data_IF_082038691098
#
_entry.id   IF_082038691098
#
_cell.length_a   1.000
_cell.length_b   1.000
_cell.length_c   1.000
_cell.angle_alpha   90.00
_cell.angle_beta   90.00
_cell.angle_gamma   90.00
#
_symmetry.space_group_name_H-M   'P 1'
#
loop_
_entity.id
_entity.type
_entity.pdbx_description
1 polymer ?
#
# COMPACT_ATOMS: atom_id res chain seq x y z
N UNK A 1 10.72 -18.74 2.31
CA UNK A 1 11.39 -18.60 1.28
C UNK A 1 12.10 -20.41 1.56
N UNK A 2 11.73 -21.11 -0.07
CA UNK A 2 12.18 -22.17 0.30
C UNK A 2 12.65 -22.59 -1.37
N UNK A 3 13.40 -23.72 -1.37
CA UNK A 3 13.70 -24.55 -2.54
C UNK A 3 12.68 -25.69 -2.52
N UNK A 4 11.99 -25.81 -3.71
CA UNK A 4 11.00 -27.07 -3.97
C UNK A 4 12.23 -27.90 -5.74
N UNK A 5 11.60 -29.14 -5.62
CA UNK A 5 11.91 -29.66 -6.38
C UNK A 5 10.78 -30.64 -6.86
N UNK A 6 10.67 -30.31 -8.27
CA UNK A 6 9.60 -30.85 -8.85
C UNK A 6 10.25 -32.22 -10.17
N UNK A 7 9.65 -33.26 -9.73
CA UNK A 7 10.71 -34.43 -10.47
C UNK A 7 9.51 -34.76 -11.98
N UNK A 8 10.49 -34.30 -12.82
CA UNK A 8 10.45 -34.35 -14.46
C UNK A 8 10.77 -35.99 -14.56
N UNK A 9 10.45 -36.18 -15.94
CA UNK A 9 10.40 -37.36 -16.78
C UNK A 9 12.51 -37.39 -16.77
N UNK A 10 12.81 -36.17 -16.77
CA UNK A 10 14.31 -35.81 -17.32
C UNK A 10 15.11 -35.56 -15.70
N UNK A 11 14.24 -35.48 -14.63
CA UNK A 11 15.08 -35.08 -13.46
C UNK A 11 14.57 -34.63 -12.35
N UNK A 12 15.09 -33.49 -12.47
CA UNK A 12 13.87 -32.53 -11.26
C UNK A 12 14.19 -30.86 -11.93
N UNK A 13 13.00 -30.47 -11.75
CA UNK A 13 12.63 -28.62 -11.82
C UNK A 13 12.87 -28.37 -10.83
N UNK A 14 14.11 -27.29 -10.31
CA UNK A 14 14.46 -26.44 -9.00
C UNK A 14 13.56 -25.06 -9.61
N UNK A 15 12.95 -24.70 -8.38
CA UNK A 15 12.21 -23.75 -8.41
C UNK A 15 12.04 -22.76 -6.94
N UNK A 16 13.10 -21.91 -6.39
CA UNK A 16 12.72 -21.17 -5.48
C UNK A 16 11.58 -20.25 -5.46
N UNK A 17 10.63 -20.67 -4.36
CA UNK A 17 9.12 -20.36 -3.73
C UNK A 17 9.39 -20.01 -2.12
N UNK A 18 8.36 -18.94 -2.14
CA UNK A 18 8.20 -18.58 -0.72
C UNK A 18 6.94 -18.77 -0.72
N UNK A 19 6.53 -19.21 0.37
CA UNK A 19 5.29 -19.23 1.11
C UNK A 19 5.62 -18.84 2.48
N UNK A 20 4.34 -17.86 3.03
CA UNK A 20 4.29 -17.16 4.39
C UNK A 20 2.91 -17.54 4.14
N UNK A 21 2.28 -17.73 5.94
CA UNK A 21 1.48 -18.23 6.41
C UNK A 21 1.65 -17.20 7.69
N UNK A 22 0.21 -16.67 7.64
CA UNK A 22 -0.36 -15.81 9.31
C UNK A 22 -1.00 -16.96 9.54
N UNK A 23 -1.13 -17.47 10.97
CA UNK A 23 -1.22 -18.15 11.78
C UNK A 23 -2.01 -18.16 13.22
N UNK A 24 -2.67 -18.36 13.65
CA UNK A 24 -3.32 -18.73 15.57
C UNK A 24 -3.90 -19.44 15.88
N UNK A 25 -3.09 -20.13 17.15
CA UNK A 25 -4.49 -21.11 17.52
C UNK A 25 -5.28 -20.60 18.72
N UNK A 26 -5.34 -18.81 18.77
CA UNK A 26 -6.36 -18.40 19.83
C UNK A 26 -7.77 -18.35 19.07
N UNK A 27 -8.88 -17.65 19.92
CA UNK A 27 -10.15 -17.10 19.68
C UNK A 27 -9.93 -16.04 18.60
N UNK A 28 -10.19 -16.63 17.60
CA UNK A 28 -9.42 -15.50 16.57
C UNK A 28 -11.25 -14.56 15.94
N UNK A 29 -12.29 -15.34 16.06
CA UNK A 29 -13.39 -14.56 16.36
C UNK A 29 -13.62 -13.69 16.97
N UNK A 30 -13.18 -13.97 18.20
CA UNK A 30 -13.43 -12.76 19.55
C UNK A 30 -12.74 -11.56 19.18
N UNK A 31 -10.82 -11.80 18.81
CA UNK A 31 -10.17 -10.85 18.21
C UNK A 31 -10.88 -10.07 17.21
N UNK A 32 -11.38 -10.17 16.07
CA UNK A 32 -11.33 -9.34 14.81
C UNK A 32 -12.37 -9.12 15.88
N UNK A 33 -13.62 -9.09 16.45
CA UNK A 33 -14.99 -8.66 16.66
C UNK A 33 -14.58 -6.91 17.55
N UNK A 34 -13.49 -7.27 18.22
CA UNK A 34 -12.68 -6.15 19.26
C UNK A 34 -13.91 -5.77 20.29
N UNK A 35 -14.19 -6.63 20.98
CA UNK A 35 -15.00 -6.68 21.84
C UNK A 35 -14.85 -5.33 23.28
N UNK A 36 -13.17 -5.69 23.27
CA UNK A 36 -12.53 -4.63 24.64
C UNK A 36 -12.93 -3.05 24.07
N UNK A 37 -13.34 -2.97 22.81
CA UNK A 37 -13.17 -1.61 21.81
C UNK A 37 -12.46 -0.35 21.48
N UNK A 38 -10.74 -1.11 21.36
CA UNK A 38 -9.52 -0.76 21.43
C UNK A 38 -9.57 0.04 20.41
N UNK A 39 -9.21 1.10 20.39
CA UNK A 39 -9.26 2.51 19.33
C UNK A 39 -10.86 3.00 19.19
N UNK A 40 -11.70 2.22 19.88
CA UNK A 40 -12.97 3.59 19.74
C UNK A 40 -13.18 4.89 19.69
N UNK A 41 -11.94 5.16 20.37
CA UNK A 41 -11.66 6.89 20.50
C UNK A 41 -11.34 7.99 19.11
N UNK A 42 -11.08 6.91 18.40
CA UNK A 42 -9.89 7.24 17.83
C UNK A 42 -10.00 6.34 16.19
N UNK A 43 -11.49 6.55 15.84
CA UNK A 43 -11.96 5.82 14.71
C UNK A 43 -11.13 5.73 13.36
N UNK A 44 -10.72 5.03 12.94
CA UNK A 44 -9.34 5.06 11.64
C UNK A 44 -10.45 4.48 10.34
N UNK A 45 -11.65 4.23 10.35
CA UNK A 45 -12.49 3.65 9.12
C UNK A 45 -13.65 3.93 9.20
N UNK A 46 -14.71 4.07 8.42
CA UNK A 46 -15.98 4.61 8.35
C UNK A 46 -16.78 3.16 7.63
N UNK A 47 -17.87 2.41 8.16
CA UNK A 47 -18.49 1.74 7.54
C UNK A 47 -19.75 2.43 7.13
N UNK A 48 -19.90 2.54 5.27
CA UNK A 48 -21.07 3.82 4.63
C UNK A 48 -22.30 2.59 4.45
N UNK A 49 -23.14 3.05 5.16
CA UNK A 49 -24.28 1.94 4.55
C UNK A 49 -25.03 2.53 2.98
N UNK A 50 -25.82 1.63 2.27
CA UNK A 50 -26.53 1.81 1.27
C UNK A 50 -27.63 2.64 1.49
N UNK A 51 -27.87 3.32 0.68
CA UNK A 51 -29.40 4.64 0.85
C UNK A 51 -28.65 6.01 1.36
N UNK A 52 -27.66 5.92 2.09
CA UNK A 52 -27.32 6.72 2.82
C UNK A 52 -27.13 8.55 1.83
N UNK A 53 -27.49 9.72 1.73
CA UNK A 53 -27.59 10.82 1.15
C UNK A 53 -25.75 10.90 1.08
N UNK A 54 -25.69 11.74 -0.43
CA UNK A 54 -24.48 12.06 -0.87
C UNK A 54 -24.49 12.95 -1.32
N UNK A 55 -23.49 14.07 -0.51
CA UNK A 55 -23.51 15.81 -0.54
C UNK A 55 -22.03 16.46 -2.20
N UNK A 56 -22.35 17.29 -2.60
CA UNK A 56 -21.46 17.62 -3.58
C UNK A 56 -21.48 19.31 -3.05
N UNK A 57 -20.06 20.00 -3.10
CA UNK A 57 -19.76 20.74 -2.81
C UNK A 57 -19.73 22.01 -4.07
N UNK A 58 -20.83 23.20 -4.21
CA UNK A 58 -20.70 24.07 -5.08
C UNK A 58 -19.68 24.60 -5.66
N UNK A 59 -19.07 25.78 -6.15
CA UNK A 59 -18.50 26.35 -7.03
C UNK A 59 -18.37 27.39 -5.58
N UNK A 60 -19.53 27.85 -5.09
CA UNK A 60 -18.70 28.92 -3.84
C UNK A 60 -18.40 28.17 -2.69
N UNK A 61 -18.02 26.70 -2.71
CA UNK A 61 -17.68 26.05 -1.21
C UNK A 61 -18.96 25.55 -0.14
N UNK A 62 -20.37 25.92 -0.70
CA UNK A 62 -20.87 25.32 0.02
C UNK A 62 -21.54 23.85 -0.24
N UNK A 63 -21.93 23.36 1.05
CA UNK A 63 -22.25 21.84 0.58
C UNK A 63 -24.23 21.70 -0.22
N UNK A 64 -24.61 21.13 -0.85
CA UNK A 64 -25.57 20.60 -1.37
C UNK A 64 -25.88 19.22 -1.35
N UNK A 65 -27.17 18.61 -0.73
CA UNK A 65 -27.58 17.38 -1.39
C UNK A 65 -27.66 16.88 -2.97
N UNK A 66 -27.14 15.73 -3.64
CA UNK A 66 -27.02 15.28 -4.97
C UNK A 66 -28.30 15.00 -5.46
N UNK A 67 -29.63 14.41 -4.64
CA UNK A 67 -30.29 13.51 -4.74
C UNK A 67 -29.74 12.07 -5.05
N UNK A 68 -28.22 11.69 -5.27
CA UNK A 68 -28.22 10.42 -5.20
C UNK A 68 -27.63 9.82 -4.18
N UNK A 69 -28.03 8.88 -3.72
CA UNK A 69 -27.68 7.88 -2.58
C UNK A 69 -26.53 6.92 -2.79
N UNK A 70 -25.69 6.57 -1.78
CA UNK A 70 -24.24 5.67 -1.77
C UNK A 70 -25.36 4.35 -2.32
N UNK A 71 -24.45 3.79 -3.64
CA UNK A 71 -25.71 2.69 -3.93
C UNK A 71 -25.96 1.31 -3.11
N UNK A 72 -23.92 0.63 -2.43
CA UNK A 72 -23.52 0.13 -1.94
C UNK A 72 -22.95 0.23 -0.50
N UNK A 73 -23.38 -0.93 0.33
CA UNK A 73 -22.54 -1.06 2.05
C UNK A 73 -21.13 -0.63 1.15
N UNK A 74 -19.96 -0.10 2.08
CA UNK A 74 -18.62 0.43 1.61
C UNK A 74 -18.02 0.54 3.03
N UNK A 75 -16.86 -0.32 3.36
CA UNK A 75 -16.18 -0.03 4.05
C UNK A 75 -14.98 1.24 3.48
N UNK A 76 -14.87 2.29 3.97
CA UNK A 76 -13.40 3.20 3.77
C UNK A 76 -12.57 3.72 4.87
N UNK A 77 -11.37 4.08 4.77
CA UNK A 77 -10.47 4.62 5.57
C UNK A 77 -11.28 6.24 5.68
N UNK A 78 -10.77 6.52 6.99
CA UNK A 78 -11.69 7.93 7.23
C UNK A 78 -9.77 8.89 7.29
N UNK A 79 -9.66 8.61 5.95
CA UNK A 79 -8.22 9.09 5.63
C UNK A 79 -8.50 10.36 4.82
N UNK A 80 -8.22 11.63 4.84
CA UNK A 80 -8.45 12.67 3.89
C UNK A 80 -8.90 13.69 5.34
N UNK A 81 -8.94 14.91 4.69
CA UNK A 81 -9.84 16.75 5.15
C UNK A 81 -11.19 16.24 5.26
N UNK A 82 -11.68 16.25 6.07
CA UNK A 82 -12.72 16.10 6.60
C UNK A 82 -13.30 17.81 6.33
N UNK A 83 -14.52 17.61 5.50
CA UNK A 83 -15.32 19.04 5.19
C UNK A 83 -16.08 19.54 5.75
N UNK A 84 -16.08 20.65 6.65
CA UNK A 84 -17.02 21.27 7.60
C UNK A 84 -17.98 21.81 6.80
N UNK A 85 -19.28 22.27 7.34
CA UNK A 85 -20.03 22.75 6.83
C UNK A 85 -20.23 24.09 7.71
N UNK A 86 -21.39 25.25 7.14
CA UNK A 86 -21.23 26.90 8.29
C UNK A 86 -21.95 26.24 9.04
N UNK A 87 -22.28 25.25 9.86
CA UNK A 87 -22.44 24.45 11.48
C UNK A 87 -21.67 23.31 11.58
N UNK A 88 -21.09 23.28 11.33
CA UNK A 88 -19.77 22.36 11.80
C UNK A 88 -19.68 21.02 11.58
N UNK A 89 -20.99 21.01 11.07
CA UNK A 89 -21.14 19.11 10.59
C UNK A 89 -20.05 19.05 9.71
N UNK A 90 -19.52 17.56 10.26
CA UNK A 90 -18.57 17.02 9.59
C UNK A 90 -18.97 16.19 8.04
N UNK A 91 -18.15 16.13 7.23
CA UNK A 91 -18.29 15.06 5.90
C UNK A 91 -17.11 14.61 5.60
N UNK A 92 -17.39 13.40 4.87
CA UNK A 92 -15.99 12.34 4.43
C UNK A 92 -15.95 12.20 3.10
N UNK A 93 -15.07 12.40 2.43
CA UNK A 93 -14.60 12.30 0.86
C UNK A 93 -14.53 10.82 0.79
N UNK A 94 -15.66 9.90 -0.15
CA UNK A 94 -15.52 8.55 0.25
C UNK A 94 -16.84 7.70 -0.13
N UNK A 95 -17.03 6.29 -0.91
CA UNK A 95 -18.13 5.29 -1.15
C UNK A 95 -17.28 5.61 -2.74
N UNK A 96 -18.13 5.05 -3.48
CA UNK A 96 -18.41 4.54 -4.52
C UNK A 96 -18.50 5.90 -5.88
N UNK A 97 -18.77 7.12 -4.74
CA UNK A 97 -19.57 8.46 -5.62
C UNK A 97 -18.19 9.19 -5.20
N UNK A 98 -18.21 10.39 -5.88
CA UNK A 98 -17.03 11.66 -6.06
C UNK A 98 -17.84 12.37 -5.26
N UNK A 99 -18.78 11.93 -3.80
CA UNK A 99 -19.57 13.18 -3.25
C UNK A 99 -18.80 13.04 -1.69
N UNK A 100 -19.44 13.84 -0.99
CA UNK A 100 -19.32 13.80 0.53
C UNK A 100 -20.74 13.09 0.85
N UNK A 101 -20.26 12.11 2.39
CA UNK A 101 -21.06 11.60 2.94
C UNK A 101 -21.32 11.86 4.61
N UNK A 102 -21.88 12.19 5.23
CA UNK A 102 -22.36 13.10 6.53
C UNK A 102 -21.86 11.79 7.36
N UNK A 103 -20.85 12.32 8.70
CA UNK A 103 -20.33 11.36 9.40
C UNK A 103 -21.48 10.89 10.42
N UNK A 104 -22.41 11.54 10.32
CA UNK A 104 -23.54 11.14 11.41
C UNK A 104 -24.53 9.73 10.74
N UNK A 105 -24.23 10.02 9.44
CA UNK A 105 -24.83 8.47 8.75
C UNK A 105 -24.03 7.36 8.44
N UNK A 106 -22.48 7.75 8.99
CA UNK A 106 -21.72 6.97 8.97
C UNK A 106 -21.93 5.77 10.42
N UNK A 107 -21.10 5.00 10.10
CA UNK A 107 -20.72 3.62 11.76
C UNK A 107 -19.33 3.73 11.46
N UNK A 108 -18.70 4.46 12.72
CA UNK A 108 -16.99 4.71 12.57
C UNK A 108 -16.75 3.58 13.27
N UNK A 109 -15.67 3.05 12.84
CA UNK A 109 -14.85 1.58 12.95
C UNK A 109 -13.55 2.05 13.60
N UNK A 110 -13.27 1.53 14.70
CA UNK A 110 -11.79 1.31 15.25
C UNK A 110 -10.85 0.75 14.37
N UNK A 111 -9.65 1.28 14.39
CA UNK A 111 -8.51 0.00 13.26
C UNK A 111 -8.93 -1.37 13.42
N UNK A 112 -9.05 -1.61 14.30
CA UNK A 112 -9.07 -3.36 15.23
C UNK A 112 -10.53 -3.92 15.04
N UNK A 113 -11.05 -2.94 14.51
CA UNK A 113 -13.22 -3.80 14.26
C UNK A 113 -12.97 -4.19 12.94
N UNK A 114 -11.48 -5.71 12.85
CA UNK A 114 -11.71 -6.22 11.95
C UNK A 114 -12.92 -6.97 11.01
N UNK A 115 -13.82 -7.05 12.11
CA UNK A 115 -14.74 -7.73 11.85
C UNK A 115 -16.00 -6.72 11.21
N UNK A 116 -16.28 -5.77 11.59
CA UNK A 116 -16.50 -4.21 11.08
C UNK A 116 -16.05 -3.64 9.44
N UNK A 117 -14.82 -4.39 9.28
CA UNK A 117 -13.93 -3.71 7.84
C UNK A 117 -14.12 -5.37 7.05
N UNK A 118 -14.61 -6.21 7.30
CA UNK A 118 -15.57 -7.46 6.17
C UNK A 118 -14.59 -8.17 6.18
N UNK A 119 -13.48 -8.68 7.32
CA UNK A 119 -12.70 -10.30 8.00
C UNK A 119 -13.90 -10.67 8.40
N UNK A 120 -14.01 -12.21 8.16
CA UNK A 120 -15.00 -13.29 8.19
C UNK A 120 -14.47 -14.35 8.49
N UNK A 121 -14.61 -15.51 9.25
CA UNK A 121 -14.16 -16.69 9.86
C UNK A 121 -15.20 -17.72 9.27
N UNK A 122 -14.53 -18.84 8.67
CA UNK A 122 -14.59 -20.10 8.22
C UNK A 122 -14.20 -21.42 8.44
N UNK A 123 -14.63 -22.30 8.90
CA UNK A 123 -13.95 -23.33 9.11
C UNK A 123 -14.26 -24.36 7.94
N UNK A 124 -13.05 -25.11 7.70
CA UNK A 124 -13.40 -26.13 6.99
C UNK A 124 -12.60 -28.03 7.61
N UNK A 125 -13.46 -28.56 7.04
CA UNK A 125 -13.42 -29.83 7.74
C UNK A 125 -13.02 -31.02 5.97
N UNK A 126 -12.42 -30.85 5.60
CA UNK A 126 -12.35 -31.64 3.87
C UNK A 126 -11.99 -33.36 4.25
N UNK A 127 -12.58 -34.08 3.81
CA UNK A 127 -12.61 -35.61 3.36
C UNK A 127 -11.69 -35.81 2.61
N UNK A 128 -10.17 -34.45 1.98
CA UNK A 128 -8.89 -34.70 1.13
C UNK A 128 -8.62 -33.51 1.30
N UNK A 129 -6.97 -33.33 0.71
CA UNK A 129 -6.14 -32.24 0.74
C UNK A 129 -6.64 -31.76 -0.71
N UNK A 130 -6.99 -32.84 -1.43
CA UNK A 130 -7.33 -32.02 -3.17
C UNK A 130 -8.69 -31.56 -3.07
N UNK A 131 -8.85 -30.57 -2.42
CA UNK A 131 -10.18 -29.71 -2.88
C UNK A 131 -11.29 -29.09 -4.48
N UNK A 132 -9.88 -29.65 -5.50
CA UNK A 132 -10.20 -29.52 -6.78
C UNK A 132 -9.46 -30.67 -7.32
N UNK A 133 -10.48 -31.67 -7.34
CA UNK A 133 -9.66 -33.08 -7.85
C UNK A 133 -10.72 -33.31 -9.29
N UNK A 134 -11.30 -32.16 -9.70
CA UNK A 134 -11.72 -32.32 -11.01
C UNK A 134 -13.19 -33.41 -11.24
N UNK A 135 -13.55 -34.65 -10.45
CA UNK A 135 -14.29 -35.53 -10.25
C UNK A 135 -15.26 -35.09 -9.40
N UNK A 136 -15.17 -34.87 -8.21
CA UNK A 136 -16.05 -34.76 -7.22
C UNK A 136 -16.42 -32.93 -6.87
N UNK A 137 -18.09 -32.64 -7.37
CA UNK A 137 -18.05 -31.69 -6.76
C UNK A 137 -17.19 -30.53 -5.63
N UNK A 138 -17.15 -29.68 -5.49
CA UNK A 138 -16.36 -29.18 -4.47
C UNK A 138 -17.17 -28.60 -3.33
N UNK A 139 -17.27 -29.38 -2.18
CA UNK A 139 -17.91 -28.62 -1.01
C UNK A 139 -17.45 -27.90 0.05
N UNK A 140 -18.31 -27.40 0.83
CA UNK A 140 -17.40 -26.91 2.14
C UNK A 140 -16.55 -25.67 1.56
N UNK A 141 -15.54 -25.05 2.10
CA UNK A 141 -14.78 -23.97 1.83
C UNK A 141 -14.77 -23.64 0.31
N UNK A 142 -14.80 -24.39 -0.77
CA UNK A 142 -14.62 -24.03 -2.01
C UNK A 142 -15.55 -23.10 -2.21
N UNK A 143 -17.12 -23.89 -1.91
CA UNK A 143 -18.53 -23.49 -2.22
C UNK A 143 -18.63 -22.13 -1.72
N UNK A 144 -17.99 -21.96 -0.04
CA UNK A 144 -17.87 -20.98 0.73
C UNK A 144 -17.15 -19.51 0.07
N UNK A 145 -16.01 -20.01 -0.71
CA UNK A 145 -15.54 -18.97 -1.62
C UNK A 145 -16.18 -18.51 -2.70
N UNK A 146 -16.98 -19.50 -3.24
CA UNK A 146 -17.38 -19.10 -4.05
C UNK A 146 -19.31 -18.33 -4.37
N UNK A 147 -19.34 -18.46 -2.63
CA UNK A 147 -20.55 -17.63 -2.60
C UNK A 147 -20.00 -16.37 -1.98
N UNK A 148 -18.71 -15.62 -1.01
CA UNK A 148 -18.46 -14.76 -0.52
C UNK A 148 -17.91 -13.83 -2.13
N UNK A 149 -17.42 -14.37 -3.22
CA UNK A 149 -17.23 -13.80 -4.64
C UNK A 149 -18.89 -13.62 -5.27
N UNK A 150 -19.57 -14.43 -5.88
CA UNK A 150 -20.98 -14.15 -5.98
C UNK A 150 -21.49 -12.88 -5.34
N UNK A 151 -21.68 -12.84 -3.96
CA UNK A 151 -21.86 -12.01 -2.87
C UNK A 151 -21.80 -10.69 -3.19
N UNK A 152 -20.29 -10.26 -3.76
CA UNK A 152 -19.44 -9.12 -3.51
C UNK A 152 -19.35 -8.85 -5.23
N UNK A 153 -19.85 -9.46 -6.09
CA UNK A 153 -19.97 -9.31 -7.30
C UNK A 153 -21.79 -9.01 -7.70
N UNK A 154 -22.77 -9.10 -7.00
CA UNK A 154 -24.05 -9.41 -6.91
C UNK A 154 -24.93 -7.39 -7.11
N UNK A 155 -23.72 -7.08 -5.63
CA UNK A 155 -23.45 -5.46 -4.74
C UNK A 155 -22.80 -4.44 -5.87
N UNK A 156 -21.93 -5.03 -7.01
CA UNK A 156 -21.12 -4.26 -7.61
C UNK A 156 -22.06 -3.12 -8.89
N UNK A 157 -21.82 -2.04 -8.50
CA UNK A 157 -22.36 -0.51 -9.36
C UNK A 157 -22.24 -0.71 -10.44
N UNK A 158 -20.46 -1.25 -10.80
CA UNK A 158 -19.95 -1.05 -12.63
C UNK A 158 -20.82 -1.48 -13.08
N UNK A 159 -21.22 -1.41 -14.14
CA UNK A 159 -21.87 -1.74 -15.41
C UNK A 159 -20.94 -2.74 -16.55
N UNK A 160 -19.97 -2.44 -16.36
CA UNK A 160 -18.61 -3.29 -16.74
C UNK A 160 -18.41 -4.44 -16.01
N UNK A 161 -19.06 -4.70 -15.07
CA UNK A 161 -18.54 -5.98 -14.27
C UNK A 161 -20.24 -6.61 -14.25
N UNK A 162 -21.42 -6.06 -14.86
CA UNK A 162 -23.09 -6.70 -14.52
C UNK A 162 -22.49 -8.62 -14.94
N UNK A 163 -21.85 -9.30 -15.86
CA UNK A 163 -21.68 -10.22 -15.95
C UNK A 163 -21.35 -11.55 -14.85
N UNK A 164 -20.04 -10.45 -14.08
CA UNK A 164 -19.04 -11.77 -13.34
C UNK A 164 -19.93 -11.96 -12.06
N UNK A 165 -21.47 -11.41 -11.59
CA UNK A 165 -22.39 -12.31 -10.68
C UNK A 165 -23.09 -13.68 -11.33
N UNK A 166 -22.96 -13.51 -12.99
CA UNK A 166 -23.74 -14.67 -13.83
C UNK A 166 -22.76 -15.71 -13.68
N UNK A 167 -21.47 -15.76 -13.84
CA UNK A 167 -20.30 -16.06 -14.34
C UNK A 167 -20.37 -17.24 -12.45
N UNK A 168 -20.09 -16.17 -11.64
CA UNK A 168 -19.96 -17.01 -10.10
C UNK A 168 -21.30 -17.91 -9.88
N UNK A 169 -22.31 -17.01 -10.26
CA UNK A 169 -23.85 -18.09 -10.10
C UNK A 169 -23.97 -19.55 -10.90
N UNK A 170 -23.12 -19.33 -11.96
CA UNK A 170 -23.02 -20.80 -12.77
C UNK A 170 -22.34 -21.63 -12.14
N UNK A 171 -21.07 -21.56 -11.36
CA UNK A 171 -20.25 -21.82 -10.95
C UNK A 171 -21.02 -22.59 -9.53
N UNK A 172 -21.59 -21.66 -8.87
CA UNK A 172 -22.42 -21.96 -7.48
C UNK A 172 -23.63 -23.27 -7.88
N UNK A 173 -24.07 -23.07 -9.30
CA UNK A 173 -24.68 -24.31 -10.01
C UNK A 173 -24.47 -25.50 -9.93
N UNK A 174 -23.10 -25.30 -10.68
CA UNK A 174 -22.38 -26.23 -10.87
C UNK A 174 -22.33 -27.56 -9.89
N UNK A 175 -21.59 -26.50 -8.16
CA UNK A 175 -21.05 -27.13 -7.51
C UNK A 175 -22.34 -28.05 -6.70
N UNK A 176 -23.62 -27.36 -6.81
CA UNK A 176 -24.84 -27.69 -6.04
C UNK A 176 -25.77 -28.68 -6.93
N UNK A 177 -25.15 -29.03 -7.94
CA UNK A 177 -26.01 -29.98 -8.99
C UNK A 177 -25.94 -31.16 -9.04
N UNK A 178 -25.20 -31.67 -7.82
CA UNK A 178 -24.64 -33.05 -7.66
C UNK A 178 -25.07 -33.98 -8.61
N UNK A 179 -24.82 -34.08 -10.03
CA UNK A 179 -25.02 -34.43 -11.34
C UNK A 179 -24.19 -35.81 -11.84
N UNK A 180 -23.25 -36.18 -10.58
CA UNK A 180 -22.04 -37.24 -10.84
C UNK A 180 -21.19 -36.87 -12.18
N UNK A 181 -21.17 -35.55 -12.81
CA UNK A 181 -19.94 -34.93 -13.44
C UNK A 181 -19.07 -34.70 -12.83
N UNK A 182 -18.15 -34.93 -13.36
CA UNK A 182 -16.66 -33.61 -13.04
C UNK A 182 -16.57 -32.75 -13.67
N UNK A 183 -15.26 -31.62 -13.47
CA UNK A 183 -15.18 -30.45 -13.63
C UNK A 183 -14.23 -30.11 -14.19
N UNK A 184 -13.86 -28.82 -14.24
CA UNK A 184 -12.90 -28.49 -14.75
C UNK A 184 -11.97 -27.90 -13.27
N UNK A 185 -11.00 -28.48 -12.89
CA UNK A 185 -10.16 -27.94 -11.49
C UNK A 185 -9.78 -26.14 -12.17
N UNK A 186 -9.31 -25.96 -13.03
CA UNK A 186 -8.53 -25.16 -13.66
C UNK A 186 -9.77 -23.77 -14.40
N UNK A 187 -11.10 -24.37 -14.24
CA UNK A 187 -12.01 -23.11 -13.93
C UNK A 187 -12.56 -22.96 -12.76
N UNK A 188 -12.32 -23.42 -12.09
CA UNK A 188 -12.24 -22.93 -10.31
C UNK A 188 -11.06 -22.21 -9.84
N UNK A 189 -9.74 -22.52 -9.82
CA UNK A 189 -8.68 -22.11 -9.81
C UNK A 189 -8.17 -20.63 -10.48
N UNK A 190 -9.01 -20.38 -11.59
CA UNK A 190 -8.91 -18.85 -12.41
C UNK A 190 -10.13 -18.21 -11.59
N UNK A 191 -10.77 -18.98 -11.55
CA UNK A 191 -11.99 -18.07 -11.43
C UNK A 191 -11.96 -17.03 -9.74
N UNK A 192 -10.95 -17.96 -8.92
CA UNK A 192 -11.03 -17.47 -7.40
C UNK A 192 -9.85 -16.25 -7.81
N UNK A 193 -8.92 -16.41 -8.68
CA UNK A 193 -8.21 -15.30 -9.05
C UNK A 193 -8.61 -13.97 -9.63
N UNK A 194 -9.58 -13.59 -9.04
CA UNK A 194 -10.26 -12.37 -9.89
C UNK A 194 -9.79 -11.16 -8.83
N UNK A 195 -9.07 -10.28 -9.50
CA UNK A 195 -8.46 -9.19 -9.14
C UNK A 195 -9.32 -7.88 -8.58
N UNK A 196 -10.54 -7.23 -8.69
CA UNK A 196 -11.76 -6.75 -8.67
C UNK A 196 -12.19 -7.36 -7.28
N UNK A 197 -12.31 -8.62 -7.09
CA UNK A 197 -13.11 -9.05 -5.43
C UNK A 197 -12.01 -9.85 -4.68
N UNK A 198 -10.93 -9.54 -4.97
CA UNK A 198 -9.84 -10.81 -4.39
C UNK A 198 -9.95 -10.17 -2.83
N UNK A 199 -10.11 -8.99 -2.38
CA UNK A 199 -10.33 -8.56 -1.17
C UNK A 199 -10.95 -9.39 -0.17
N UNK A 200 -12.09 -9.25 -0.96
CA UNK A 200 -13.35 -9.78 -0.69
C UNK A 200 -12.81 -11.97 0.11
N UNK A 201 -12.16 -12.42 -0.25
CA UNK A 201 -11.56 -13.47 -0.23
C UNK A 201 -10.21 -13.54 0.50
N UNK A 202 -9.37 -12.50 0.91
CA UNK A 202 -8.33 -12.50 1.63
C UNK A 202 -8.59 -11.72 3.11
N UNK A 203 -10.17 -11.29 3.15
CA UNK A 203 -10.67 -11.45 4.57
C UNK A 203 -10.90 -12.53 4.77
N UNK A 204 -10.62 -13.84 4.72
CA UNK A 204 -11.92 -14.85 4.94
C UNK A 204 -10.34 -15.71 5.56
N UNK A 205 -11.10 -15.73 6.90
CA UNK A 205 -9.53 -16.46 8.27
C UNK A 205 -10.43 -17.53 8.14
N UNK A 206 -9.42 -18.63 7.50
CA UNK A 206 -9.91 -20.33 7.88
C UNK A 206 -9.53 -21.12 8.55
N UNK A 207 -10.03 -21.72 9.45
CA UNK A 207 -9.72 -23.02 10.40
C UNK A 207 -9.78 -23.90 9.42
N UNK A 208 -8.48 -24.89 9.47
CA UNK A 208 -8.70 -26.13 8.61
C UNK A 208 -7.15 -26.71 8.63
N UNK A 209 -6.93 -28.03 8.74
CA UNK A 209 -6.11 -28.67 8.87
C UNK A 209 -4.84 -28.26 7.69
N UNK A 210 -3.30 -28.29 9.06
CA UNK A 210 -2.66 -27.80 8.58
C UNK A 210 -1.23 -29.11 8.49
N UNK A 211 -0.69 -28.59 7.07
CA UNK A 211 0.08 -29.29 6.23
C UNK A 211 1.48 -30.01 7.35
N UNK A 212 1.75 -29.19 8.07
CA UNK A 212 3.22 -28.86 9.24
C UNK A 212 2.65 -29.39 10.65
N UNK A 213 1.07 -30.32 10.78
CA UNK A 213 0.50 -31.16 12.01
C UNK A 213 0.48 -32.39 11.32
N UNK A 214 -0.17 -32.71 10.43
CA UNK A 214 -1.19 -33.90 10.12
C UNK A 214 0.30 -35.01 9.38
N UNK A 215 -0.19 -35.99 9.49
CA UNK A 215 0.83 -36.99 8.43
C UNK A 215 -0.29 -37.73 7.22
N UNK A 216 0.93 -38.13 6.80
CA UNK A 216 0.04 -39.34 5.43
C UNK A 216 -0.71 -40.37 5.94
N UNK A 217 -0.72 -40.84 7.33
CA UNK A 217 -1.78 -41.93 7.86
C UNK A 217 -3.07 -41.23 8.34
N UNK A 218 -3.07 -39.73 8.20
CA UNK A 218 -4.46 -39.10 9.15
C UNK A 218 -5.40 -39.26 7.62
N UNK A 219 -6.77 -38.86 7.82
CA UNK A 219 -7.59 -39.10 7.28
C UNK A 219 -7.72 -38.66 5.50
N UNK A 220 -7.23 -37.23 5.98
CA UNK A 220 -7.35 -35.77 4.66
C UNK A 220 -5.88 -36.07 4.08
N UNK A 221 -5.28 -36.93 4.06
CA UNK A 221 -3.80 -37.05 3.54
C UNK A 221 -3.80 -38.48 3.27
N UNK A 222 -4.72 -39.40 3.67
CA UNK A 222 -4.61 -40.96 3.56
C UNK A 222 -5.43 -41.43 1.78
N UNK A 223 -6.72 -40.25 1.43
CA UNK A 223 -7.13 -40.62 0.78
C UNK A 223 -6.54 -40.42 -0.74
N UNK A 224 -5.56 -39.43 -0.37
CA UNK A 224 -4.22 -38.83 -1.47
C UNK A 224 -3.30 -40.03 -1.80
N UNK A 225 -2.22 -40.19 -0.69
CA UNK A 225 -1.71 -41.53 -0.94
C UNK A 225 -2.11 -42.79 -0.41
N UNK A 226 -2.73 -43.11 -2.23
CA UNK A 226 -3.75 -44.05 -2.37
C UNK A 226 -2.68 -45.80 -2.71
N UNK A 227 -3.11 -46.86 -2.38
CA UNK A 227 -1.96 -47.86 -2.85
C UNK A 227 -1.92 -47.59 -4.08
N UNK A 228 -2.76 -47.07 -5.21
CA UNK A 228 -2.71 -47.19 -6.96
C UNK A 228 -1.39 -46.17 -6.54
N UNK A 229 -1.43 -45.10 -6.51
CA UNK A 229 -0.34 -44.07 -6.71
C UNK A 229 1.04 -44.72 -6.12
N UNK A 230 1.30 -45.42 -5.04
CA UNK A 230 2.03 -46.16 -3.99
C UNK A 230 2.78 -47.47 -5.42
N UNK A 231 1.91 -48.02 -6.65
CA UNK A 231 1.95 -48.78 -7.36
C UNK A 231 2.50 -48.11 -9.18
N UNK A 232 1.93 -47.23 -9.08
CA UNK A 232 2.32 -46.82 -10.61
C UNK A 232 2.88 -45.11 -10.16
N UNK A 233 3.32 -44.88 -9.47
CA UNK A 233 3.97 -43.73 -9.40
C UNK A 233 4.67 -43.91 -7.64
N UNK A 234 5.35 -45.00 -7.54
CA UNK A 234 6.37 -45.06 -6.71
C UNK A 234 7.52 -43.96 -5.89
N UNK A 235 7.66 -43.27 -6.78
CA UNK A 235 8.87 -42.31 -5.99
C UNK A 235 8.11 -40.87 -6.04
N UNK A 236 7.06 -40.60 -6.67
CA UNK A 236 6.23 -39.70 -6.46
C UNK A 236 5.61 -39.84 -4.88
N UNK A 237 5.08 -40.89 -4.78
CA UNK A 237 4.47 -41.58 -3.02
C UNK A 237 5.74 -41.33 -2.06
N UNK A 238 7.00 -41.74 -2.44
CA UNK A 238 8.18 -41.70 -1.28
C UNK A 238 8.56 -40.58 -1.52
N UNK A 239 8.39 -39.37 -2.47
CA UNK A 239 9.07 -38.10 -2.62
C UNK A 239 7.72 -37.30 -1.18
N UNK A 240 6.49 -37.94 -1.82
CA UNK A 240 5.56 -36.58 -1.26
C UNK A 240 5.36 -37.22 0.76
N UNK A 241 5.37 -38.63 0.50
CA UNK A 241 5.41 -39.15 2.29
C UNK A 241 6.83 -38.55 2.98
N UNK A 242 7.82 -38.19 2.28
CA UNK A 242 9.22 -37.74 2.81
C UNK A 242 8.59 -36.25 3.12
N UNK A 243 8.70 -35.35 1.91
CA UNK A 243 8.22 -34.06 1.90
C UNK A 243 7.16 -34.10 3.06
N UNK A 244 5.91 -34.40 3.59
CA UNK A 244 5.19 -34.08 4.69
C UNK A 244 6.03 -34.70 5.86
N UNK A 245 6.56 -35.95 6.09
CA UNK A 245 7.20 -35.98 7.09
C UNK A 245 7.94 -34.96 7.66
N UNK A 246 9.28 -34.33 6.58
CA UNK A 246 9.99 -33.28 6.85
C UNK A 246 9.46 -31.66 7.65
N UNK A 247 8.14 -31.58 6.81
CA UNK A 247 7.33 -30.24 6.87
C UNK A 247 6.93 -30.10 8.39
N UNK A 248 6.55 -30.98 8.72
CA UNK A 248 5.32 -31.57 9.99
C UNK A 248 6.52 -30.63 11.40
N UNK A 249 5.90 -29.66 11.79
CA UNK A 249 7.44 -29.12 12.88
C UNK A 249 6.01 -28.72 14.26
N UNK A 250 4.63 -28.31 14.38
CA UNK A 250 3.51 -27.98 14.73
C UNK A 250 3.37 -28.47 16.28
N UNK A 251 3.77 -30.10 16.02
CA UNK A 251 3.51 -30.77 17.02
C UNK A 251 4.74 -30.62 18.60
N UNK A 252 5.63 -30.10 17.52
CA UNK A 252 6.62 -29.60 18.98
C UNK A 252 6.26 -28.65 19.63
N UNK A 253 5.93 -27.49 18.96
CA UNK A 253 6.00 -26.29 19.42
C UNK A 253 4.60 -26.28 20.61
N UNK A 254 4.76 -25.54 21.34
CA UNK A 254 3.66 -25.40 22.80
C UNK A 254 2.74 -24.34 22.48
N UNK A 255 1.47 -24.74 22.78
CA UNK A 255 0.19 -24.33 22.36
C UNK A 255 -0.55 -23.90 20.55
N UNK A 256 0.39 -24.98 19.81
CA UNK A 256 0.33 -25.09 18.45
C UNK A 256 -0.85 -26.04 18.54
N UNK A 257 -2.29 -26.32 17.78
CA UNK A 257 -3.12 -27.44 17.69
C UNK A 257 -3.09 -27.67 16.02
N UNK A 258 -3.83 -28.57 15.82
CA UNK A 258 -4.06 -29.31 14.40
C UNK A 258 -4.50 -28.68 13.43
N UNK A 259 -5.54 -27.64 13.79
CA UNK A 259 -6.22 -26.76 13.09
C UNK A 259 -6.44 -25.81 13.52
N UNK A 260 -5.11 -24.72 13.18
CA UNK A 260 -5.26 -23.14 13.33
C UNK A 260 -5.87 -22.87 12.62
N UNK A 261 -6.30 -21.07 12.96
CA UNK A 261 -6.62 -20.21 12.15
C UNK A 261 -5.64 -19.86 11.07
N UNK A 262 -6.02 -19.97 9.62
CA UNK A 262 -5.22 -19.39 8.85
C UNK A 262 -5.46 -18.11 7.95
N UNK A 263 -4.93 -17.01 8.00
CA UNK A 263 -5.27 -15.86 7.64
C UNK A 263 -4.32 -15.20 6.19
N UNK A 264 -4.47 -14.41 5.41
CA UNK A 264 -4.01 -13.85 4.18
C UNK A 264 -2.73 -13.32 5.06
N UNK A 265 -1.33 -13.60 4.77
CA UNK A 265 -0.60 -12.77 5.78
C UNK A 265 0.04 -11.35 5.13
N UNK A 266 -0.47 -10.47 4.12
CA UNK A 266 -0.43 -9.20 3.84
C UNK A 266 -1.54 -8.21 4.04
N UNK A 267 -2.79 -8.63 3.67
CA UNK A 267 -3.61 -8.62 3.89
C UNK A 267 -4.27 -8.12 5.61
N UNK A 268 -4.41 -8.98 6.25
CA UNK A 268 -4.49 -9.35 7.72
C UNK A 268 -3.59 -8.41 8.53
N UNK A 269 -2.03 -8.51 8.01
CA UNK A 269 -1.20 -7.87 8.85
C UNK A 269 -1.32 -6.37 8.56
N UNK A 270 -1.34 -6.11 7.14
CA UNK A 270 -1.44 -4.34 6.95
C UNK A 270 -2.94 -4.02 7.49
N UNK A 271 -4.10 -4.69 7.74
CA UNK A 271 -5.12 -4.00 8.47
C UNK A 271 -4.81 -3.57 9.81
N UNK A 272 -3.61 -4.27 10.60
CA UNK A 272 -3.61 -4.40 11.87
C UNK A 272 -2.97 -3.27 11.96
N UNK A 273 -1.66 -2.75 10.94
CA UNK A 273 -0.55 -1.77 10.81
C UNK A 273 -1.34 -0.45 10.95
N UNK A 274 -0.64 0.69 11.78
CA UNK A 274 -1.01 1.54 12.18
C UNK A 274 -0.36 2.48 11.33
N UNK A 275 -1.17 3.82 10.31
CA UNK A 275 -0.57 4.46 9.73
C UNK A 275 0.36 5.65 10.45
N UNK A 276 1.74 5.33 10.62
CA UNK A 276 2.35 6.14 11.59
C UNK A 276 2.01 7.81 10.09
N UNK A 277 1.87 8.37 10.87
CA UNK A 277 1.54 10.12 9.95
C UNK A 277 3.31 10.45 9.80
N UNK A 278 3.88 9.79 8.42
CA UNK A 278 4.79 9.79 8.00
C UNK A 278 5.09 11.59 7.57
N UNK A 279 5.87 12.41 8.09
CA UNK A 279 5.83 13.81 7.82
C UNK A 279 6.09 14.15 6.02
N UNK A 280 6.13 15.39 6.02
CA UNK A 280 6.05 15.66 3.95
C UNK A 280 7.15 14.90 3.59
N UNK A 281 8.00 14.42 3.90
CA UNK A 281 9.33 14.23 3.38
C UNK A 281 9.00 12.51 3.12
N UNK A 282 8.31 12.09 3.55
CA UNK A 282 7.46 10.89 2.71
C UNK A 282 6.28 10.69 1.57
N UNK A 283 6.04 11.80 1.48
CA UNK A 283 4.95 11.85 0.50
C UNK A 283 5.22 11.88 -1.29
N UNK A 284 4.36 11.20 -1.84
CA UNK A 284 4.49 11.37 -3.08
C UNK A 284 5.08 12.63 -3.95
N UNK A 285 4.69 13.61 -3.07
CA UNK A 285 6.22 14.89 -3.67
C UNK A 285 6.84 15.19 -3.29
N UNK A 286 7.13 14.41 -1.73
CA UNK A 286 8.91 14.13 -2.14
C UNK A 286 9.90 12.99 -2.10
N UNK A 287 8.86 12.10 -2.63
CA UNK A 287 9.75 10.94 -3.52
C UNK A 287 9.79 11.26 -4.64
N UNK A 288 8.79 12.07 -5.61
CA UNK A 288 9.36 12.08 -6.94
C UNK A 288 10.27 13.12 -7.17
N UNK A 289 10.39 14.19 -5.82
CA UNK A 289 11.19 15.46 -5.79
C UNK A 289 12.99 14.31 -5.33
N UNK A 290 12.92 13.69 -4.84
CA UNK A 290 13.91 13.01 -3.99
C UNK A 290 14.23 12.41 -5.15
N UNK A 291 13.38 11.33 -5.82
CA UNK A 291 14.13 10.60 -7.46
C UNK A 291 14.63 11.15 -8.31
N UNK A 292 14.21 12.95 -8.43
CA UNK A 292 14.96 13.38 -9.64
C UNK A 292 16.47 13.99 -9.36
N UNK A 293 16.30 14.61 -8.16
CA UNK A 293 17.23 15.20 -7.13
C UNK A 293 18.70 14.29 -6.89
N UNK A 294 18.18 13.19 -6.27
CA UNK A 294 19.37 12.27 -5.45
C UNK A 294 18.86 10.92 -5.88
N UNK A 295 17.84 9.87 -6.70
CA UNK A 295 17.13 8.83 -7.00
C UNK A 295 16.96 8.50 -5.45
N UNK A 296 16.58 9.32 -4.51
CA UNK A 296 16.16 8.69 -3.57
C UNK A 296 16.96 8.70 -1.95
N UNK A 297 18.45 8.89 -2.58
CA UNK A 297 19.44 8.11 -1.55
C UNK A 297 19.88 9.56 -0.85
N UNK A 298 19.56 9.23 0.27
CA UNK A 298 20.19 9.89 1.39
C UNK A 298 21.74 10.18 1.19
N UNK A 299 22.51 9.60 1.50
CA UNK A 299 23.86 9.04 1.19
C UNK A 299 24.03 10.06 -0.17
N UNK A 300 23.37 10.81 -1.24
CA UNK A 300 24.19 11.25 -2.17
C UNK A 300 24.91 12.75 -1.76
N UNK A 301 25.50 13.40 -3.01
CA UNK A 301 26.33 14.77 -2.69
C UNK A 301 26.42 15.00 -4.27
N UNK A 302 26.65 15.78 -4.50
CA UNK A 302 27.58 16.62 -6.17
C UNK A 302 28.50 17.47 -5.57
N UNK A 303 29.12 16.96 -6.46
CA UNK A 303 30.58 18.08 -6.87
C UNK A 303 30.33 18.28 -8.03
N UNK A 304 31.46 20.10 -7.67
CA UNK A 304 31.28 21.11 -8.77
C UNK A 304 32.89 21.62 -8.93
N UNK A 305 32.94 21.16 -9.97
CA UNK A 305 34.33 21.65 -10.24
C UNK A 305 34.25 22.81 -11.53
N UNK A 306 35.29 23.63 -11.68
CA UNK A 306 35.17 25.12 -12.40
C UNK A 306 36.41 24.83 -13.58
N UNK A 307 37.15 24.04 -13.13
CA UNK A 307 38.12 24.24 -14.86
C UNK A 307 38.00 22.90 -14.91
N UNK A 308 38.04 21.89 -15.82
CA UNK A 308 36.63 22.26 -16.82
C UNK A 308 35.36 22.53 -16.15
N UNK A 309 34.14 23.34 -16.35
CA UNK A 309 33.36 22.96 -15.54
C UNK A 309 32.11 22.24 -15.59
N UNK A 310 32.25 21.67 -14.44
CA UNK A 310 31.37 19.90 -15.03
C UNK A 310 30.54 19.89 -13.36
N UNK A 311 29.97 18.90 -12.89
CA UNK A 311 28.95 18.31 -11.93
C UNK A 311 29.32 17.04 -11.95
N UNK A 312 29.72 16.55 -10.93
CA UNK A 312 29.39 14.69 -10.82
C UNK A 312 28.87 14.26 -9.32
N UNK A 313 27.82 13.60 -9.82
CA UNK A 313 27.13 12.79 -8.71
C UNK A 313 27.90 11.95 -7.68
N UNK A 314 27.65 11.43 -6.48
CA UNK A 314 28.08 10.48 -5.83
C UNK A 314 26.98 10.06 -5.13
N UNK A 315 26.90 8.64 -5.23
CA UNK A 315 25.78 7.50 -4.53
C UNK A 315 26.88 6.97 -3.55
N UNK A 316 25.91 5.98 -2.66
CA UNK A 316 26.30 4.98 -1.55
C UNK A 316 26.94 5.31 -0.89
N UNK A 317 27.51 6.32 -0.57
CA UNK A 317 28.49 7.02 0.62
C UNK A 317 28.23 6.80 1.75
N UNK A 318 29.14 7.92 2.69
CA UNK A 318 29.41 7.75 4.33
C UNK A 318 28.38 9.22 4.66
N UNK A 319 27.85 9.91 3.79
CA UNK A 319 27.35 11.02 4.47
C UNK A 319 26.35 11.00 5.35
N UNK A 320 25.61 10.10 5.79
CA UNK A 320 24.59 9.82 6.67
C UNK A 320 25.46 9.88 8.22
N UNK A 321 26.77 9.42 8.41
CA UNK A 321 27.84 8.86 9.25
C UNK A 321 28.44 10.03 9.46
N UNK A 322 28.66 11.12 8.87
CA UNK A 322 28.76 12.36 9.30
C UNK A 322 28.69 13.51 9.90
N UNK A 323 28.72 14.34 10.69
CA UNK A 323 28.56 15.28 11.89
C UNK A 323 27.86 16.70 10.82
N UNK A 324 26.64 17.53 11.24
CA UNK A 324 25.92 18.64 10.12
C UNK A 324 27.27 19.35 10.12
N UNK A 325 28.01 19.84 11.38
CA UNK A 325 29.48 20.31 11.58
C UNK A 325 30.16 20.04 10.52
N UNK A 326 30.55 18.51 10.38
CA UNK A 326 31.69 18.20 8.78
C UNK A 326 30.91 18.52 7.58
N UNK A 327 29.81 18.28 7.39
CA UNK A 327 28.95 18.68 6.05
C UNK A 327 28.73 19.95 5.79
N UNK A 328 28.71 20.78 6.71
CA UNK A 328 29.31 22.10 6.84
C UNK A 328 30.38 22.18 6.16
N UNK A 329 31.81 21.98 6.91
CA UNK A 329 33.10 22.27 6.63
C UNK A 329 33.16 21.65 5.38
N UNK A 330 32.94 20.39 4.90
CA UNK A 330 33.02 19.76 3.56
C UNK A 330 32.36 21.12 2.09
N UNK A 331 31.45 21.57 2.67
CA UNK A 331 30.50 22.30 1.86
C UNK A 331 31.02 23.25 1.10
N UNK A 332 32.15 23.95 2.21
CA UNK A 332 32.78 24.96 1.57
C UNK A 332 33.86 24.99 0.54
N UNK A 333 33.92 23.46 0.07
CA UNK A 333 34.61 23.15 -1.47
C UNK A 333 33.71 22.63 -2.22
N UNK A 334 33.10 23.41 -2.85
CA UNK A 334 32.35 22.86 -3.83
C UNK A 334 33.13 21.72 -4.85
N UNK A 335 34.02 20.98 -5.27
CA UNK A 335 34.88 20.20 -5.47
C UNK A 335 34.72 18.92 -4.78
N UNK A 336 34.12 19.26 -3.42
CA UNK A 336 34.34 17.93 -2.48
C UNK A 336 32.82 17.66 -2.46
N UNK A 337 32.34 18.77 -2.19
CA UNK A 337 30.76 18.35 -1.69
C UNK A 337 29.93 19.88 -1.70
N UNK A 338 28.63 19.95 -2.47
CA UNK A 338 28.19 20.72 -2.36
C UNK A 338 26.19 20.79 -2.19
N UNK A 339 25.90 20.43 -2.80
CA UNK A 339 24.84 19.51 -3.02
C UNK A 339 24.84 18.16 -2.17
N UNK A 340 23.92 18.25 -1.48
CA UNK A 340 23.68 16.49 -0.23
C UNK A 340 22.65 16.42 0.19
N UNK A 341 22.46 14.92 0.60
CA UNK A 341 21.61 14.04 0.46
C UNK A 341 20.12 13.67 -0.25
N UNK A 342 19.18 13.51 0.61
CA UNK A 342 17.97 12.91 -0.31
C UNK A 342 17.72 14.78 -0.92
N UNK A 343 17.67 15.50 -0.77
CA UNK A 343 17.40 16.62 -0.99
C UNK A 343 17.86 18.06 -1.72
N UNK A 344 19.45 17.27 -1.60
CA UNK A 344 20.39 17.70 -2.33
C UNK A 344 20.69 19.40 -1.95
N UNK A 345 20.48 19.79 -0.42
CA UNK A 345 20.68 21.06 0.66
C UNK A 345 21.88 21.36 0.25
N UNK A 346 21.83 22.57 -0.16
CA UNK A 346 23.35 23.41 -0.65
C UNK A 346 23.81 24.14 0.84
N UNK A 347 25.22 24.50 0.85
CA UNK A 347 25.74 25.77 1.93
C UNK A 347 25.03 26.39 2.99
N UNK A 348 24.33 27.02 2.13
CA UNK A 348 23.99 28.85 2.73
C UNK A 348 22.29 27.94 3.22
N UNK A 349 21.38 26.91 2.35
CA UNK A 349 20.26 26.29 2.93
C UNK A 349 20.74 25.54 4.37
N UNK A 350 21.73 24.42 4.05
CA UNK A 350 22.05 23.86 5.80
C UNK A 350 22.40 25.38 6.62
N UNK A 351 23.17 26.19 6.61
CA UNK A 351 23.62 27.04 7.91
C UNK A 351 22.47 27.88 7.94
N UNK A 352 21.56 27.95 6.70
CA UNK A 352 20.31 28.75 7.61
C UNK A 352 19.34 27.63 8.56
N UNK A 353 19.10 26.50 8.26
CA UNK A 353 18.20 25.48 8.10
C UNK A 353 19.09 25.17 10.07
N UNK A 354 20.46 24.87 10.42
CA UNK A 354 20.84 25.08 11.44
C UNK A 354 20.34 25.88 12.39
N UNK A 355 20.34 27.21 12.05
CA UNK A 355 20.16 28.28 12.43
C UNK A 355 18.74 28.83 12.91
N UNK A 356 17.82 28.32 12.12
CA UNK A 356 16.49 28.47 12.55
C UNK A 356 15.55 27.30 13.44
N UNK A 357 16.06 26.12 13.17
CA UNK A 357 15.40 25.25 13.91
C UNK A 357 16.45 24.57 15.19
N UNK A 358 17.77 25.30 14.97
CA UNK A 358 18.29 25.21 16.36
C UNK A 358 18.78 23.82 16.35
N UNK A 359 19.57 23.27 15.31
CA UNK A 359 20.04 22.01 14.98
C UNK A 359 21.21 21.85 15.98
N UNK A 360 21.80 21.24 16.59
CA UNK A 360 22.97 20.59 17.32
C UNK A 360 23.75 19.96 16.16
N UNK A 361 24.97 21.07 16.09
CA UNK A 361 25.61 20.73 14.96
C UNK A 361 26.39 19.46 14.88
N UNK A 362 26.82 18.84 16.07
CA UNK A 362 27.12 17.53 16.33
C UNK A 362 26.58 16.01 16.33
N UNK A 363 25.32 16.77 16.14
CA UNK A 363 24.29 15.33 15.72
C UNK A 363 24.83 14.66 14.17
N UNK A 364 24.49 13.42 13.84
CA UNK A 364 24.44 12.76 12.36
C UNK A 364 23.68 13.63 11.34
N UNK A 365 24.29 14.02 10.28
CA UNK A 365 23.75 14.09 9.29
C UNK A 365 22.74 13.19 8.43
N UNK A 366 22.24 12.22 8.91
CA UNK A 366 21.32 11.15 8.96
C UNK A 366 19.78 11.50 8.10
N UNK A 367 19.09 10.39 7.97
CA UNK A 367 17.90 10.64 7.34
C UNK A 367 17.00 11.37 7.86
N UNK A 368 16.74 11.05 9.18
CA UNK A 368 15.60 11.91 9.94
C UNK A 368 16.01 13.25 10.13
N UNK A 369 17.35 13.91 10.43
CA UNK A 369 17.67 15.10 10.18
C UNK A 369 17.63 16.31 8.97
N UNK A 370 17.95 15.04 7.90
CA UNK A 370 17.83 15.44 6.45
C UNK A 370 15.93 15.63 6.24
N UNK A 371 15.21 14.84 6.49
CA UNK A 371 13.68 15.12 6.86
C UNK A 371 12.94 16.25 7.63
N UNK A 372 14.00 16.30 8.57
CA UNK A 372 13.29 17.81 9.50
C UNK A 372 14.17 18.96 8.70
N UNK A 373 14.81 18.84 8.05
CA UNK A 373 14.84 20.03 7.20
C UNK A 373 14.42 20.56 6.27
N UNK A 374 13.98 19.55 5.67
CA UNK A 374 13.19 19.21 4.70
C UNK A 374 11.77 19.88 5.08
N UNK A 375 10.97 19.03 5.85
CA UNK A 375 10.15 19.75 6.33
C UNK A 375 9.59 20.99 7.01
N UNK A 376 10.36 20.88 8.48
CA UNK A 376 10.48 22.16 9.24
C UNK A 376 11.25 23.18 8.50
N UNK A 377 12.35 23.18 8.13
CA UNK A 377 12.93 24.68 7.50
C UNK A 377 12.54 24.81 6.12
N UNK A 378 12.59 23.72 4.93
CA UNK A 378 12.43 24.18 3.49
C UNK A 378 11.02 24.33 3.25
N UNK A 379 10.08 23.61 3.09
CA UNK A 379 9.08 23.51 2.72
C UNK A 379 7.73 24.29 3.86
N UNK A 380 8.69 24.63 4.81
CA UNK A 380 7.19 25.75 6.14
C UNK A 380 8.03 27.33 6.23
N UNK A 381 9.06 26.94 6.52
CA UNK A 381 10.14 28.54 6.40
C UNK A 381 10.21 28.95 5.52
N UNK A 382 11.56 28.41 4.63
CA UNK A 382 12.42 28.83 3.34
C UNK A 382 10.92 28.97 2.24
N UNK A 383 10.24 28.64 1.91
CA UNK A 383 9.23 28.02 0.56
C UNK A 383 7.69 27.99 1.48
N UNK A 384 7.04 28.33 2.22
CA UNK A 384 5.87 28.67 2.98
C UNK A 384 4.80 28.08 1.51
N UNK A 385 4.63 28.95 0.25
CA UNK A 385 3.71 28.17 -0.45
C UNK A 385 3.29 26.70 -0.47
N UNK A 386 4.39 25.78 -0.40
CA UNK A 386 3.99 24.87 -0.28
C UNK A 386 3.28 24.12 0.73
N UNK A 387 3.88 24.15 1.97
CA UNK A 387 2.94 24.23 3.33
C UNK A 387 1.36 24.10 2.94
N UNK A 388 1.43 25.76 3.00
CA UNK A 388 0.15 26.78 2.87
C UNK A 388 -0.72 25.43 1.60
N UNK A 389 -0.31 25.20 0.83
CA UNK A 389 -1.24 24.40 0.21
C UNK A 389 -1.29 22.63 0.16
N UNK A 390 -0.23 22.17 1.28
CA UNK A 390 -0.26 21.12 1.55
C UNK A 390 -1.39 20.65 2.83
N UNK A 391 -1.63 21.28 3.61
CA UNK A 391 -2.15 21.38 5.12
C UNK A 391 -3.35 22.50 4.87
N UNK A 392 -3.41 23.67 3.98
CA UNK A 392 -3.88 24.54 4.13
C UNK A 392 -5.02 24.68 3.03
N UNK A 393 -5.16 25.70 2.56
CA UNK A 393 -6.16 26.39 1.45
C UNK A 393 -5.32 26.84 0.34
N UNK A 394 -3.96 26.83 0.67
CA UNK A 394 -3.24 28.04 -0.49
C UNK A 394 -3.23 27.59 -2.02
N UNK A 395 -2.67 28.36 -2.76
CA UNK A 395 -2.55 28.17 -4.61
C UNK A 395 -1.28 27.08 -4.63
N UNK A 396 -2.13 26.09 -5.57
CA UNK A 396 -1.46 25.12 -6.04
C UNK A 396 -0.18 25.56 -6.96
N UNK A 397 -0.64 26.92 -7.95
CA UNK A 397 0.31 27.33 -8.58
C UNK A 397 1.49 28.17 -7.51
N UNK A 398 1.43 28.87 -6.79
CA UNK A 398 2.14 29.20 -5.54
C UNK A 398 3.63 28.16 -5.48
N UNK A 399 2.71 27.26 -4.50
CA UNK A 399 3.40 25.80 -4.45
C UNK A 399 4.19 25.18 -5.24
N UNK A 400 4.16 25.31 -6.57
CA UNK A 400 4.83 24.51 -7.67
C UNK A 400 5.71 25.81 -7.95
N UNK A 401 5.82 27.24 -7.86
CA UNK A 401 6.60 27.99 -7.78
C UNK A 401 7.45 28.35 -7.23
N UNK A 402 7.24 27.81 -5.70
CA UNK A 402 8.15 27.94 -4.40
C UNK A 402 8.77 27.10 -4.83
N UNK A 403 8.44 25.80 -5.32
CA UNK A 403 9.32 24.80 -5.22
C UNK A 403 10.40 25.12 -6.76
N UNK A 404 9.80 25.19 -7.50
CA UNK A 404 11.12 26.06 -8.81
C UNK A 404 12.07 26.85 -8.36
N UNK A 405 11.71 27.49 -6.97
CA UNK A 405 12.71 28.91 -6.73
C UNK A 405 13.42 27.59 -5.89
N UNK A 406 13.61 26.91 -5.11
CA UNK A 406 14.29 26.09 -4.57
C UNK A 406 15.11 24.76 -5.15
N UNK A 407 14.31 24.18 -5.69
CA UNK A 407 15.43 23.02 -6.77
C UNK A 407 15.13 23.18 -8.26
N UNK A 408 16.22 23.03 -8.61
CA UNK A 408 16.56 23.04 -10.16
C UNK A 408 15.86 22.23 -11.31
N UNK A 409 15.74 20.94 -10.47
CA UNK A 409 15.10 20.45 -11.20
C UNK A 409 13.75 20.65 -11.83
N UNK A 410 12.64 21.65 -10.82
CA UNK A 410 11.54 21.87 -11.00
C UNK A 410 11.54 23.05 -12.27
N UNK A 411 10.12 22.83 -13.14
CA UNK A 411 10.46 23.97 -14.29
C UNK A 411 9.19 25.02 -13.75
N UNK A 412 9.55 25.97 -14.01
CA UNK A 412 8.09 26.80 -14.27
C UNK A 412 6.93 27.53 -15.68
N UNK A 413 6.39 27.59 -15.58
CA UNK A 413 4.97 28.01 -15.83
C UNK A 413 5.56 29.49 -16.66
N UNK A 414 5.11 29.33 -17.80
CA UNK A 414 5.61 29.79 -19.17
C UNK A 414 5.81 31.21 -18.92
N UNK A 415 5.92 32.37 -19.09
CA UNK A 415 5.34 34.10 -18.41
C UNK A 415 5.74 34.40 -16.83
N UNK A 416 6.03 33.37 -16.28
CA UNK A 416 6.41 34.12 -14.63
C UNK A 416 7.89 34.06 -14.48
N UNK A 417 8.30 34.73 -13.82
CA UNK A 417 9.73 35.74 -13.30
C UNK A 417 10.56 34.30 -13.31
N UNK A 418 11.83 34.40 -13.51
CA UNK A 418 13.10 33.61 -13.47
C UNK A 418 14.35 34.03 -12.89
N UNK A 419 15.21 33.57 -12.32
CA UNK A 419 16.65 34.00 -11.78
C UNK A 419 16.70 35.08 -12.78
N UNK A 420 17.82 36.56 -11.83
CA UNK A 420 18.01 37.76 -12.49
C UNK A 420 17.00 38.24 -13.26
N UNK A 421 15.47 38.83 -12.39
CA UNK A 421 14.66 39.03 -12.86
C UNK A 421 14.00 38.61 -14.72
N UNK A 422 14.35 37.75 -15.42
CA UNK A 422 14.17 37.63 -16.42
C UNK A 422 12.66 36.75 -16.29
N UNK A 423 12.26 36.65 -18.22
CA UNK A 423 11.03 35.34 -18.15
C UNK A 423 11.13 33.85 -18.61
N UNK A 424 10.30 33.36 -18.44
CA UNK A 424 10.33 31.85 -18.60
C UNK A 424 9.79 32.11 -19.98
N UNK A 425 10.18 31.78 -21.12
CA UNK A 425 9.88 31.93 -22.12
C UNK A 425 9.12 30.54 -22.97
N UNK A 426 9.39 29.61 -22.14
CA UNK A 426 9.07 28.35 -22.42
C UNK A 426 8.14 27.83 -21.35
N UNK A 427 7.33 26.65 -21.37
CA UNK A 427 6.74 25.85 -20.25
C UNK A 427 8.32 25.18 -19.61
N UNK A 428 7.67 24.74 -18.57
CA UNK A 428 8.78 24.25 -17.79
C UNK A 428 10.59 24.34 -17.80
N UNK A 429 11.01 25.47 -18.10
CA UNK A 429 12.36 25.96 -18.21
C UNK A 429 12.54 26.04 -16.46
N UNK A 430 13.82 25.56 -16.18
CA UNK A 430 14.48 25.66 -14.76
C UNK A 430 14.13 27.21 -13.98
N UNK A 431 14.03 27.43 -12.78
CA UNK A 431 13.78 28.71 -12.69
C UNK A 431 15.53 29.67 -12.56
N UNK A 432 16.61 28.46 -12.76
CA UNK A 432 17.93 28.82 -12.80
C UNK A 432 18.44 28.69 -14.31
N UNK A 433 17.36 28.73 -15.33
CA UNK A 433 18.08 28.55 -16.97
C UNK A 433 18.98 29.77 -17.65
N UNK A 434 19.54 29.30 -17.78
CA UNK A 434 20.60 30.45 -18.66
C UNK A 434 21.78 30.76 -17.89
N UNK A 435 22.02 29.65 -16.91
CA UNK A 435 23.63 30.04 -16.12
C UNK A 435 24.48 28.68 -16.90
N UNK A 436 23.91 27.62 -17.95
CA UNK A 436 24.79 26.70 -18.79
C UNK A 436 24.81 25.74 -18.04
N UNK A 437 24.44 25.20 -17.24
CA UNK A 437 24.42 24.30 -15.85
C UNK A 437 22.75 23.43 -15.55
N UNK A 438 21.64 24.62 -14.77
CA UNK A 438 20.53 24.48 -14.94
C UNK A 438 19.60 23.96 -15.82
N UNK A 439 18.96 22.64 -15.90
CA UNK A 439 17.98 22.25 -16.33
C UNK A 439 17.04 21.43 -15.63
N UNK A 440 15.08 21.96 -16.01
CA UNK A 440 13.88 21.14 -15.40
C UNK A 440 14.08 19.84 -15.86
N UNK A 441 13.49 18.84 -15.06
CA UNK A 441 13.66 17.31 -15.21
C UNK A 441 11.67 17.26 -15.16
N UNK A 442 11.04 18.68 -14.03
CA UNK A 442 9.87 18.17 -13.96
C UNK A 442 8.64 19.34 -14.38
N UNK A 443 7.64 18.63 -15.26
CA UNK A 443 6.97 20.05 -15.91
C UNK A 443 6.12 20.33 -14.79
N UNK A 444 5.63 21.25 -14.92
CA UNK A 444 4.46 22.44 -13.86
C UNK A 444 3.45 21.33 -13.19
N UNK A 445 2.75 21.11 -14.88
CA UNK A 445 1.75 19.90 -14.69
C UNK A 445 1.55 18.71 -13.89
N UNK A 446 3.30 17.97 -13.90
CA UNK A 446 4.18 16.81 -13.17
C UNK A 446 3.66 17.43 -12.01
N UNK A 447 4.53 18.49 -11.74
CA UNK A 447 4.44 18.86 -10.34
C UNK A 447 2.60 19.20 -9.52
N UNK A 448 2.09 20.40 -10.05
CA UNK A 448 0.54 19.97 -9.74
C UNK A 448 0.04 18.83 -9.42
N UNK A 449 -0.16 17.66 -10.21
CA UNK A 449 -0.94 16.48 -9.79
C UNK A 449 -0.10 15.89 -8.83
N UNK A 450 1.03 15.41 -8.42
CA UNK A 450 1.52 15.13 -7.56
C UNK A 450 1.23 15.69 -5.92
N UNK A 451 1.80 17.09 -5.96
CA UNK A 451 1.13 18.18 -4.65
C UNK A 451 -0.42 17.63 -4.49
N UNK A 452 -1.20 17.61 -5.50
CA UNK A 452 -2.75 17.29 -5.70
C UNK A 452 -3.02 15.38 -5.00
N UNK A 453 -2.14 14.71 -5.45
CA UNK A 453 -2.19 13.57 -4.91
C UNK A 453 -1.36 13.83 -3.59
N UNK A 454 -0.19 14.42 -3.11
CA UNK A 454 0.32 13.84 -1.49
C UNK A 454 -0.65 14.76 -0.85
N UNK A 455 -1.10 15.83 -1.25
CA UNK A 455 -2.25 16.70 -0.22
C UNK A 455 -3.91 15.55 0.17
N UNK A 456 -4.04 14.65 -0.93
CA UNK A 456 -4.73 13.58 -0.34
C UNK A 456 -4.66 12.27 0.25
N UNK A 457 -3.77 11.95 -0.03
CA UNK A 457 -2.55 11.15 0.55
C UNK A 457 -1.74 10.92 1.49
N UNK A 458 -1.63 11.96 2.17
CA UNK A 458 -0.74 12.04 3.47
C UNK A 458 -2.14 11.34 5.10
N UNK A 459 -1.35 9.92 5.12
CA UNK A 459 -2.50 9.26 5.96
C UNK A 459 -1.62 8.71 6.93
#
# INVERSE_FOLDING_TARGET
LGYFQVPSESGYEKRYQVHIECLTPDDLPRFLSNPEGVGRDTPAFACCPAGIPVYLKNTAGNLRDSQLKNPVEVVMPLSGQVVKDTDGKRYWPGGTSRGLLAEADLRLLSRYDLAGRGFETTEDSPVSFDHLDGKMQPKGLVRHIFQTLFTASSVDPRSSHALVKHNYQRLLDKVDSDDGKGYSADEYRRAVHNQDYRAHLYHLCVKHPSDWYYSSEDPVWKSYFTPLMKKETPEWYRYGEKFLTDIRWMHSVPGMVENPWHMHPLMFLDALRETKKQGWAHSLFAKLLGSVESKNDYTAYNQIFHNPKRTVAKYHTNLTSMTIKQVMETQQHTNVMFATGRFQIIPGTLIDAVKSLKLDVNSLYDEAIQDQIFEEYIIKVKRPAIIAYLEGNGSVEDAIYDWAKEFASAGVRKGKTISKGRVAQDEGVSYYSGDGLNHAHLTPNSMVNILRESKNGIN
#
